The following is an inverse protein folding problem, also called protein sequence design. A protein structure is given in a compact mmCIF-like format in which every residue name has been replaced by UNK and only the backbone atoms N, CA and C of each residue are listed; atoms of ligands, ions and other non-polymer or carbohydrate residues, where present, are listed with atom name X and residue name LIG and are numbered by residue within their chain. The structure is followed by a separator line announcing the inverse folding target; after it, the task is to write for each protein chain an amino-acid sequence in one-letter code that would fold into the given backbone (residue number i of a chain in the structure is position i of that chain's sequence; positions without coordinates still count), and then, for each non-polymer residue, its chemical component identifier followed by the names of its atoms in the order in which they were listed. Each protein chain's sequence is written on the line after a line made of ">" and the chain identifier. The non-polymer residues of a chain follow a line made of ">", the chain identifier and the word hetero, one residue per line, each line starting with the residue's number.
data_IF_760880187205
#
_entry.id   IF_760880187205
#
_cell.length_a   1.000
_cell.length_b   1.000
_cell.length_c   1.000
_cell.angle_alpha   90.00
_cell.angle_beta   90.00
_cell.angle_gamma   90.00
#
_symmetry.space_group_name_H-M   'P 1'
#
loop_
_entity.id
_entity.type
_entity.pdbx_description
1 polymer ?
#
# COMPACT_ATOMS: atom_id res chain seq x y z
N UNK A 1 -23.03 10.84 4.83
CA UNK A 1 -23.61 9.60 5.31
C UNK A 1 -23.03 8.76 3.95
N UNK A 2 -21.68 8.96 4.22
CA UNK A 2 -20.55 8.16 3.11
C UNK A 2 -19.44 7.47 3.81
N UNK A 3 -19.00 8.05 5.03
CA UNK A 3 -17.61 7.99 5.86
C UNK A 3 -17.83 7.02 6.22
N UNK A 4 -18.80 6.08 6.92
CA UNK A 4 -18.38 4.72 7.19
C UNK A 4 -18.27 3.64 6.44
N UNK A 5 -18.03 3.96 4.87
CA UNK A 5 -18.13 2.58 3.77
C UNK A 5 -16.24 2.76 3.63
N UNK A 6 -16.08 1.33 3.71
CA UNK A 6 -14.74 0.64 3.10
C UNK A 6 -14.43 1.54 1.57
N UNK A 7 -13.46 2.17 1.01
CA UNK A 7 -13.38 1.89 -0.07
C UNK A 7 -12.25 0.99 -0.75
N UNK A 8 -11.90 0.51 -1.74
CA UNK A 8 -10.71 0.24 -2.33
C UNK A 8 -10.01 1.65 -3.23
N UNK A 9 -8.17 1.11 -2.74
CA UNK A 9 -7.57 2.10 -3.28
C UNK A 9 -6.55 1.15 -4.07
N UNK A 10 -6.35 1.11 -5.46
CA UNK A 10 -5.48 -0.01 -6.13
C UNK A 10 -4.09 0.90 -6.34
N UNK A 11 -3.34 0.23 -5.94
CA UNK A 11 -1.51 0.58 -5.96
C UNK A 11 -0.89 -0.37 -7.08
N UNK A 12 -0.73 0.03 -8.39
CA UNK A 12 0.04 -0.44 -9.23
C UNK A 12 0.99 -1.39 -8.98
N UNK A 13 1.52 -2.38 -9.10
CA UNK A 13 3.00 -3.11 -8.86
C UNK A 13 3.86 -2.06 -9.31
N UNK A 14 3.73 -1.49 -10.71
CA UNK A 14 4.74 -0.68 -11.59
C UNK A 14 4.88 0.26 -10.21
N UNK A 15 3.99 0.99 -9.39
CA UNK A 15 4.34 2.38 -9.03
C UNK A 15 5.31 2.47 -7.97
N UNK A 16 5.59 0.90 -7.57
CA UNK A 16 6.46 0.35 -6.42
C UNK A 16 7.88 0.72 -6.92
N UNK A 17 8.53 0.87 -6.14
CA UNK A 17 10.03 1.21 -5.95
C UNK A 17 10.93 0.69 -4.96
N UNK A 18 11.76 -0.22 -4.67
CA UNK A 18 12.81 -0.76 -3.78
C UNK A 18 13.94 0.40 -3.52
N UNK A 19 14.36 1.76 -4.30
CA UNK A 19 14.68 2.45 -4.35
C UNK A 19 14.33 3.51 -3.73
N UNK A 20 14.27 3.76 -2.12
CA UNK A 20 13.78 4.84 -1.32
C UNK A 20 14.30 5.26 -0.21
N UNK A 21 13.85 7.16 0.47
CA UNK A 21 14.60 7.81 1.23
C UNK A 21 13.95 7.35 2.88
N UNK A 22 15.05 6.63 3.37
CA UNK A 22 14.75 6.60 4.78
C UNK A 22 14.55 7.60 5.56
N UNK A 23 14.59 8.40 5.03
CA UNK A 23 14.23 10.22 5.95
C UNK A 23 12.77 10.73 5.36
N UNK A 24 12.33 10.65 4.03
CA UNK A 24 11.18 10.79 3.37
C UNK A 24 10.18 9.66 3.05
N UNK A 25 10.51 9.12 3.22
CA UNK A 25 10.10 7.39 2.04
C UNK A 25 9.76 7.92 0.43
N UNK A 26 10.33 9.30 0.33
CA UNK A 26 9.86 9.31 -1.69
C UNK A 26 10.98 8.31 -2.23
N UNK A 27 10.98 7.75 -3.44
CA UNK A 27 11.27 7.61 -4.21
C UNK A 27 12.87 8.36 -5.12
N UNK A 28 13.64 7.50 -4.57
CA UNK A 28 14.99 7.94 -5.32
C UNK A 28 15.22 7.36 -6.57
N UNK A 29 14.87 6.52 -6.82
CA UNK A 29 14.39 5.65 -8.51
C UNK A 29 13.54 5.49 -8.96
N UNK A 30 12.64 5.58 -9.59
CA UNK A 30 11.35 4.85 -9.77
C UNK A 30 11.28 3.51 -10.67
N UNK A 31 10.51 2.82 -11.28
CA UNK A 31 10.07 2.12 -11.77
C UNK A 31 10.18 2.24 -13.55
N UNK A 32 9.66 3.63 -13.94
CA UNK A 32 9.66 4.08 -15.33
C UNK A 32 11.42 4.62 -15.54
N UNK A 33 12.28 4.93 -14.86
CA UNK A 33 13.29 5.06 -14.51
C UNK A 33 14.76 3.83 -14.67
N UNK A 34 14.27 3.08 -14.32
CA UNK A 34 14.92 1.58 -13.92
C UNK A 34 13.90 0.40 -13.50
N UNK A 35 13.75 -0.44 -14.36
CA UNK A 35 12.65 -1.39 -13.92
C UNK A 35 13.28 -2.37 -13.23
N UNK A 36 14.60 -2.48 -12.90
CA UNK A 36 15.46 -3.49 -12.23
C UNK A 36 15.01 -2.75 -10.37
N UNK A 37 14.20 -1.87 -10.68
CA UNK A 37 14.10 -1.36 -8.75
C UNK A 37 12.61 -2.01 -8.93
N UNK A 38 12.06 -2.53 -9.59
CA UNK A 38 10.37 -2.84 -9.92
C UNK A 38 10.42 -4.14 -9.20
N UNK A 39 8.99 -4.45 -8.20
CA UNK A 39 8.93 -5.72 -8.27
C UNK A 39 8.49 -6.58 -9.09
N UNK A 40 8.94 -7.84 -9.26
CA UNK A 40 8.76 -9.11 -9.76
C UNK A 40 8.25 -9.94 -9.52
N UNK A 41 7.15 -10.75 -10.95
CA UNK A 41 6.11 -11.81 -10.04
C UNK A 41 7.59 -12.69 -9.31
N UNK A 42 8.69 -13.42 -9.30
CA UNK A 42 9.24 -13.68 -8.48
C UNK A 42 9.45 -13.07 -6.53
N UNK A 43 9.05 -12.08 -7.06
CA UNK A 43 9.13 -11.08 -5.28
C UNK A 43 7.68 -11.00 -4.80
N UNK A 44 6.89 -11.12 -5.79
CA UNK A 44 5.39 -11.49 -5.55
C UNK A 44 4.83 -13.10 -4.57
N UNK A 45 5.32 -13.73 -5.47
CA UNK A 45 5.79 -15.22 -5.02
C UNK A 45 5.90 -15.34 -3.58
N UNK A 46 6.61 -13.99 -3.59
CA UNK A 46 7.64 -14.56 -1.91
C UNK A 46 7.54 -13.17 -0.67
N UNK A 47 6.96 -13.11 -0.85
CA UNK A 47 6.36 -11.69 0.04
C UNK A 47 6.58 -12.42 1.50
N UNK A 48 7.48 -11.97 2.65
CA UNK A 48 7.94 -12.17 3.55
C UNK A 48 7.52 -10.86 5.04
N UNK A 49 6.74 -10.18 4.39
CA UNK A 49 6.60 -8.67 4.70
C UNK A 49 5.59 -7.39 4.53
N UNK A 50 4.73 -7.33 5.14
CA UNK A 50 3.26 -5.97 5.26
C UNK A 50 3.84 -5.12 5.57
N UNK A 51 3.62 -3.48 5.53
CA UNK A 51 4.17 -2.29 6.40
C UNK A 51 3.43 -1.53 5.69
N UNK A 52 2.46 -0.94 6.26
CA UNK A 52 1.61 0.21 6.24
C UNK A 52 2.84 1.14 7.00
N UNK A 53 2.74 2.73 6.62
CA UNK A 53 3.64 3.72 7.02
C UNK A 53 2.08 5.07 6.58
N UNK A 54 2.65 6.24 7.95
CA UNK A 54 2.55 7.34 7.69
C UNK A 54 4.15 8.01 8.07
N UNK A 55 4.11 9.07 6.96
CA UNK A 55 5.58 9.72 6.80
C UNK A 55 5.78 10.73 5.56
N UNK A 56 6.53 11.16 5.66
CA UNK A 56 7.15 12.13 5.10
C UNK A 56 5.95 13.46 5.23
N UNK A 57 5.23 13.78 6.08
CA UNK A 57 3.66 14.38 6.12
C UNK A 57 3.76 14.61 7.84
N UNK A 58 3.55 15.63 8.46
CA UNK A 58 3.19 16.14 9.99
C UNK A 58 1.27 16.07 9.69
N UNK A 59 1.28 15.13 10.76
CA UNK A 59 -0.09 15.33 11.02
C UNK A 59 -0.99 14.05 11.68
N UNK A 60 -2.54 14.08 12.01
CA UNK A 60 -2.85 13.61 12.68
C UNK A 60 -3.31 12.21 12.02
N UNK A 61 -2.96 10.71 12.29
CA UNK A 61 -3.05 9.67 11.37
C UNK A 61 -4.26 8.87 11.70
N UNK A 62 -5.43 8.39 10.96
CA UNK A 62 -6.62 7.34 11.56
C UNK A 62 -6.72 6.89 10.27
N UNK A 63 -6.37 5.43 10.34
CA UNK A 63 -6.58 4.63 9.09
C UNK A 63 -7.49 3.06 9.88
N UNK A 64 -8.46 2.46 8.88
CA UNK A 64 -8.85 1.70 9.21
C UNK A 64 -8.52 0.59 8.30
N UNK A 65 -8.06 -0.68 8.34
CA UNK A 65 -7.77 -1.44 7.12
C UNK A 65 -8.97 -3.04 7.22
N UNK A 66 -9.67 -2.91 5.88
CA UNK A 66 -10.24 -4.44 6.54
C UNK A 66 -9.83 -5.56 5.54
N UNK A 67 -9.16 -5.16 4.60
CA UNK A 67 -8.28 -5.99 3.82
C UNK A 67 -6.97 -5.45 2.80
N UNK A 68 -5.79 -6.25 2.72
CA UNK A 68 -4.91 -6.01 1.58
C UNK A 68 -5.06 -7.11 0.52
N UNK A 69 -5.08 -7.24 -0.59
CA UNK A 69 -5.22 -8.12 -1.58
C UNK A 69 -4.73 -8.03 -2.74
N UNK A 70 -4.52 -9.12 -4.09
CA UNK A 70 -3.79 -8.70 -5.04
C UNK A 70 -4.74 -8.65 -6.30
N UNK A 71 -4.85 -7.49 -7.53
CA UNK A 71 -5.98 -7.64 -8.57
C UNK A 71 -4.82 -8.44 -9.61
N UNK A 72 -5.13 -9.43 -10.25
CA UNK A 72 -5.24 -9.25 -11.52
C UNK A 72 -4.72 -8.13 -12.59
N UNK A 73 -3.85 -8.42 -13.48
CA UNK A 73 -3.78 -7.41 -14.63
C UNK A 73 -4.89 -7.40 -15.42
N UNK A 74 -5.74 -6.00 -15.79
CA UNK A 74 -6.70 -6.15 -16.44
C UNK A 74 -6.12 -6.90 -18.04
N UNK A 75 -7.04 -8.10 -18.55
CA UNK A 75 -7.00 -8.85 -19.74
C UNK A 75 -7.38 -7.64 -20.52
N UNK A 76 -6.65 -7.09 -21.19
CA UNK A 76 -7.22 -5.99 -22.25
C UNK A 76 -6.39 -7.13 -23.85
N UNK A 77 -7.58 -8.26 -24.09
CA UNK A 77 -7.49 -8.99 -24.77
C UNK A 77 -8.86 -9.95 -25.35
N UNK A 78 -10.42 -8.94 -24.85
CA UNK A 78 -11.46 -9.80 -25.60
C UNK A 78 -11.81 -8.46 -26.24
N UNK A 79 -10.98 -8.34 -27.55
CA UNK A 79 -11.55 -7.62 -28.74
C UNK A 79 -13.23 -8.13 -28.72
N UNK A 80 -14.49 -8.24 -28.65
CA UNK A 80 -15.41 -8.70 -29.03
C UNK A 80 -15.72 -7.91 -30.07
N UNK A 81 -15.09 -9.21 -31.06
CA UNK A 81 -15.53 -9.16 -32.67
C UNK A 81 -17.12 -8.61 -32.86
N UNK A 82 -17.02 -7.08 -33.34
CA UNK A 82 -18.54 -6.85 -33.50
C UNK A 82 -19.46 -7.68 -34.37
N UNK A 83 -20.82 -7.35 -33.71
CA UNK A 83 -22.19 -8.23 -33.77
C UNK A 83 -22.58 -7.27 -34.58
N UNK A 84 -22.24 -8.22 -35.79
CA UNK A 84 -23.00 -7.15 -37.36
C UNK A 84 -24.39 -6.78 -37.25
N UNK A 85 -25.45 -5.34 -37.17
CA UNK A 85 -26.60 -4.95 -37.15
C UNK A 85 -27.24 -5.04 -35.61
N UNK A 86 -27.20 -3.30 -35.80
CA UNK A 86 -28.01 -2.38 -35.36
C UNK A 86 -29.36 -2.69 -34.16
N UNK A 87 -28.70 -2.63 -32.88
CA UNK A 87 -29.79 -2.02 -31.62
C UNK A 87 -28.70 -1.34 -30.71
N UNK A 88 -29.76 -0.28 -29.72
CA UNK A 88 -29.05 0.46 -29.27
C UNK A 88 -27.82 0.26 -27.84
N UNK A 89 -27.31 0.44 -28.58
CA UNK A 89 -25.84 0.08 -27.28
C UNK A 89 -26.02 0.83 -26.04
N UNK A 90 -26.51 0.27 -25.16
CA UNK A 90 -26.83 0.50 -23.80
C UNK A 90 -25.25 0.67 -23.32
N UNK A 91 -24.65 1.91 -23.06
CA UNK A 91 -23.59 1.73 -22.68
C UNK A 91 -23.31 1.22 -20.95
N UNK A 92 -23.56 0.27 -20.52
CA UNK A 92 -23.33 -0.37 -19.06
C UNK A 92 -21.92 -0.27 -18.93
N UNK A 93 -21.65 0.73 -17.98
CA UNK A 93 -20.09 1.01 -17.04
C UNK A 93 -19.54 -0.92 -17.12
N UNK A 94 -18.39 -1.34 -17.05
CA UNK A 94 -17.95 -2.46 -16.56
C UNK A 94 -17.94 -2.32 -15.18
N UNK A 95 -18.76 -2.96 -14.82
CA UNK A 95 -18.97 -3.30 -12.81
C UNK A 95 -17.57 -4.53 -12.91
N UNK A 96 -16.45 -4.00 -12.33
CA UNK A 96 -15.45 -4.63 -11.92
C UNK A 96 -16.11 -5.37 -10.47
N UNK A 97 -16.16 -7.19 -11.04
CA UNK A 97 -16.55 -7.86 -9.99
C UNK A 97 -15.60 -8.34 -9.20
N UNK A 98 -15.65 -8.35 -7.83
CA UNK A 98 -14.76 -8.60 -6.75
C UNK A 98 -14.25 -9.98 -6.58
N UNK A 99 -14.19 -10.86 -7.62
CA UNK A 99 -13.76 -11.87 -7.92
C UNK A 99 -12.31 -12.21 -8.34
N UNK A 100 -11.87 -10.83 -8.94
CA UNK A 100 -10.03 -11.29 -9.66
C UNK A 100 -9.11 -10.54 -8.61
N UNK A 101 -8.95 -10.59 -7.14
CA UNK A 101 -8.48 -10.56 -5.86
C UNK A 101 -7.97 -11.73 -5.54
N UNK A 102 -6.74 -11.55 -5.13
CA UNK A 102 -5.81 -13.14 -4.19
C UNK A 102 -5.65 -12.24 -2.74
N UNK A 103 -6.25 -12.31 -2.05
CA UNK A 103 -6.09 -11.79 -0.55
C UNK A 103 -4.44 -12.20 -0.07
N UNK A 104 -4.57 -11.14 0.82
CA UNK A 104 -3.13 -11.04 1.30
C UNK A 104 -2.97 -11.00 2.49
N UNK A 105 -3.47 -10.01 2.97
CA UNK A 105 -4.06 -9.51 4.46
C UNK A 105 -5.42 -9.67 4.84
N UNK A 106 -6.34 -10.27 6.10
CA UNK A 106 -7.70 -10.31 6.39
C UNK A 106 -7.45 -9.86 7.91
N UNK A 107 -9.01 -9.76 8.01
CA UNK A 107 -8.85 -9.88 10.41
C UNK A 107 -9.86 -10.74 10.40
N UNK A 108 -10.44 -11.53 9.62
CA UNK A 108 -11.69 -12.79 10.39
C UNK A 108 -11.28 -13.39 10.62
N UNK A 109 -11.70 -14.34 9.75
CA UNK A 109 -11.83 -16.36 10.56
C UNK A 109 -10.85 -16.83 9.31
N UNK A 110 -10.57 -16.23 8.26
CA UNK A 110 -9.65 -17.13 7.51
C UNK A 110 -8.11 -17.78 8.07
N UNK A 111 -7.94 -18.30 8.27
CA UNK A 111 -6.54 -18.51 9.14
C UNK A 111 -5.21 -18.30 8.23
N UNK A 112 -4.85 -18.16 6.73
CA UNK A 112 -4.04 -17.91 5.87
C UNK A 112 -3.78 -16.46 5.42
N UNK A 113 -5.03 -15.75 6.28
CA UNK A 113 -4.94 -14.17 6.31
C UNK A 113 -5.01 -13.69 6.97
N UNK A 114 -5.33 -14.02 8.57
CA UNK A 114 -5.84 -13.73 9.95
C UNK A 114 -4.69 -13.96 10.78
N UNK A 115 -3.79 -14.93 10.39
CA UNK A 115 -2.79 -14.99 11.31
C UNK A 115 -1.54 -14.20 11.27
N UNK A 116 -1.64 -13.13 10.86
CA UNK A 116 -0.42 -11.90 10.50
C UNK A 116 -0.58 -11.09 12.20
N UNK A 117 0.14 -11.00 12.56
CA UNK A 117 0.50 -10.25 14.22
C UNK A 117 1.27 -9.23 13.48
N UNK A 118 0.11 -7.88 13.28
CA UNK A 118 0.62 -6.67 12.88
C UNK A 118 1.78 -5.71 14.00
N UNK A 119 2.51 -5.25 14.17
CA UNK A 119 3.13 -4.44 15.33
C UNK A 119 3.42 -3.22 15.20
N UNK A 120 3.20 -1.85 15.75
CA UNK A 120 3.56 -0.29 15.76
C UNK A 120 4.90 -0.17 15.77
N UNK A 121 5.19 0.16 15.37
CA UNK A 121 6.79 0.90 15.13
C UNK A 121 6.63 2.64 14.96
N UNK A 122 7.19 3.54 16.39
CA UNK A 122 7.78 4.12 16.18
C UNK A 122 9.20 5.02 15.77
N UNK A 123 8.67 6.17 15.05
CA UNK A 123 10.40 6.43 14.55
C UNK A 123 11.11 6.70 15.46
N UNK A 124 12.44 5.96 15.47
CA UNK A 124 13.18 6.09 16.52
C UNK A 124 14.86 7.05 16.19
N UNK A 125 14.45 7.67 15.15
CA UNK A 125 15.33 8.81 14.06
C UNK A 125 15.73 9.89 15.02
N UNK A 126 16.79 9.92 15.78
CA UNK A 126 17.37 11.00 15.67
C UNK A 126 16.16 12.14 17.01
N UNK A 127 15.49 11.53 17.83
CA UNK A 127 14.46 11.97 18.94
C UNK A 127 13.35 12.23 17.90
N UNK A 128 12.91 11.16 17.41
CA UNK A 128 11.39 11.22 16.66
C UNK A 128 10.43 11.40 17.77
N UNK A 129 9.20 12.13 17.88
CA UNK A 129 8.00 12.14 18.41
C UNK A 129 6.99 11.77 18.12
N UNK A 130 7.08 11.58 17.15
CA UNK A 130 5.91 10.81 16.05
C UNK A 130 5.70 9.51 17.26
N UNK A 131 3.97 9.40 17.36
CA UNK A 131 3.47 7.88 18.13
C UNK A 131 2.46 7.47 17.89
N UNK A 132 2.37 6.25 17.42
CA UNK A 132 1.13 5.60 17.00
C UNK A 132 0.58 4.32 17.88
N UNK A 133 -0.22 3.95 17.37
CA UNK A 133 -0.77 2.51 17.64
C UNK A 133 -1.67 1.61 16.60
N UNK A 134 -1.57 0.08 17.03
CA UNK A 134 -1.87 -0.07 15.97
C UNK A 134 -2.80 -1.51 17.03
N UNK A 135 -4.39 -1.89 16.68
CA UNK A 135 -5.55 -2.45 17.47
C UNK A 135 -6.02 -3.34 15.97
N UNK A 136 -6.74 -4.18 16.86
CA UNK A 136 -7.31 -5.40 15.40
C UNK A 136 -8.44 -5.42 15.92
N UNK A 137 -9.96 -4.58 15.57
CA UNK A 137 -10.95 -4.61 15.97
C UNK A 137 -11.85 -5.93 15.33
N UNK A 138 -11.80 -6.83 15.91
CA UNK A 138 -12.29 -8.48 15.55
C UNK A 138 -13.77 -8.96 15.78
N UNK A 139 -13.89 -7.59 15.70
CA UNK A 139 -15.77 -7.71 15.33
C UNK A 139 -16.11 -7.09 14.39
N UNK A 140 -15.82 -6.31 13.63
CA UNK A 140 -15.76 -5.53 12.53
C UNK A 140 -14.59 -5.96 11.41
N UNK A 141 -13.67 -6.82 12.18
CA UNK A 141 -12.68 -7.69 11.10
C UNK A 141 -12.10 -6.78 10.36
N UNK A 142 -11.62 -5.86 11.17
CA UNK A 142 -10.23 -4.65 10.34
C UNK A 142 -9.40 -4.36 11.48
N UNK A 143 -8.18 -3.97 11.03
CA UNK A 143 -7.16 -3.15 11.64
C UNK A 143 -6.91 -1.55 11.84
N UNK A 144 -6.77 -1.56 13.20
CA UNK A 144 -7.06 0.29 13.21
C UNK A 144 -5.11 0.64 13.44
N UNK A 145 -5.02 1.62 12.24
CA UNK A 145 -3.67 2.25 12.54
C UNK A 145 -4.00 3.90 12.71
N UNK A 146 -3.47 4.21 13.99
CA UNK A 146 -3.92 5.32 14.65
C UNK A 146 -2.38 6.24 15.28
N UNK A 147 -2.52 7.87 15.25
CA UNK A 147 -1.13 8.44 15.71
C UNK A 147 -1.25 9.49 15.36
N UNK A 148 -0.07 10.04 15.76
CA UNK A 148 0.62 11.42 15.20
C UNK A 148 2.08 11.67 14.90
N UNK A 149 2.07 11.54 13.42
CA UNK A 149 3.10 11.59 12.86
C UNK A 149 3.68 13.44 12.80
N UNK A 150 5.26 13.49 13.61
CA UNK A 150 5.59 14.99 13.88
C UNK A 150 7.01 15.29 13.29
N UNK A 151 6.76 16.48 13.20
CA UNK A 151 8.55 17.14 12.90
C UNK A 151 9.51 16.64 13.59
N UNK A 152 10.68 15.86 13.32
CA UNK A 152 12.01 16.00 14.08
C UNK A 152 12.65 17.44 13.54
N UNK A 153 12.79 17.73 15.05
CA UNK A 153 13.65 19.01 14.95
C UNK A 153 15.01 18.56 14.61
N UNK A 154 15.74 17.56 14.72
CA UNK A 154 16.74 17.50 14.25
C UNK A 154 16.98 17.13 13.02
N UNK A 155 16.39 16.69 12.21
CA UNK A 155 15.99 16.47 10.75
C UNK A 155 15.54 17.46 9.89
N UNK A 156 14.41 18.52 10.36
CA UNK A 156 13.55 19.43 9.84
C UNK A 156 12.83 19.12 8.56
N UNK A 157 12.69 17.62 9.54
CA UNK A 157 11.55 17.12 8.37
C UNK A 157 10.17 15.88 9.28
N UNK A 158 9.21 16.02 8.72
CA UNK A 158 8.05 14.82 9.44
C UNK A 158 8.96 13.69 9.60
N UNK A 159 8.48 12.80 10.71
CA UNK A 159 9.20 11.53 11.14
C UNK A 159 8.04 10.31 10.33
N UNK A 160 7.88 9.34 11.39
CA UNK A 160 7.42 8.13 10.96
C UNK A 160 6.49 7.50 11.71
N UNK A 161 5.19 7.10 11.59
CA UNK A 161 4.57 6.11 12.53
C UNK A 161 4.33 4.82 11.60
N UNK A 162 4.78 3.31 11.91
CA UNK A 162 4.48 2.35 11.10
C UNK A 162 3.97 1.40 11.70
N UNK A 163 3.17 0.48 10.96
CA UNK A 163 2.77 -1.22 11.57
C UNK A 163 3.00 -1.80 10.54
N UNK A 164 3.37 -2.83 10.56
CA UNK A 164 4.44 -4.02 10.10
C UNK A 164 4.05 -5.72 10.82
N UNK A 165 3.55 -6.39 9.71
CA UNK A 165 3.71 -7.95 10.21
C UNK A 165 4.57 -8.77 9.17
N UNK A 166 5.48 -9.44 9.80
CA UNK A 166 6.36 -10.58 9.20
C UNK A 166 5.54 -11.91 8.93
N UNK A 167 5.94 -12.48 7.85
CA UNK A 167 4.76 -13.84 7.87
C UNK A 167 5.43 -14.70 6.85
N UNK A 168 4.50 -15.74 5.97
CA UNK A 168 4.65 -16.34 4.79
C UNK A 168 3.44 -15.72 4.38
N UNK A 169 2.79 -15.09 3.08
CA UNK A 169 2.26 -14.83 2.81
C UNK A 169 1.53 -15.36 1.21
N UNK A 170 0.81 -15.16 0.82
CA UNK A 170 -0.23 -16.52 -0.63
C UNK A 170 1.02 -15.49 -1.48
N UNK A 171 1.08 -16.53 -2.36
CA UNK A 171 1.81 -16.70 -3.78
C UNK A 171 0.88 -15.59 -4.43
N UNK A 172 0.99 -13.81 -5.05
CA UNK A 172 0.45 -13.37 -5.50
C UNK A 172 1.44 -12.88 -7.01
N UNK A 173 1.90 -14.05 -6.94
CA UNK A 173 2.79 -13.79 -8.34
C UNK A 173 1.82 -13.90 -9.76
N UNK A 174 0.16 -14.51 -9.71
CA UNK A 174 -0.25 -14.03 -10.99
C UNK A 174 -0.85 -13.02 -10.83
N UNK A 175 -0.88 -12.33 -10.06
CA UNK A 175 -1.06 -10.45 -9.85
C UNK A 175 -0.46 -9.71 -10.70
N UNK A 176 0.68 -10.23 -11.22
CA UNK A 176 1.64 -9.31 -11.47
C UNK A 176 1.58 -8.26 -13.03
N UNK A 177 1.93 -7.27 -12.92
CA UNK A 177 0.74 -6.65 -13.88
C UNK A 177 -0.15 -5.66 -13.76
N UNK A 178 -0.67 -5.94 -12.13
CA UNK A 178 -1.95 -5.52 -11.94
C UNK A 178 -1.82 -4.86 -10.78
N UNK A 179 -2.39 -4.96 -9.37
CA UNK A 179 -2.55 -3.91 -8.45
C UNK A 179 -2.45 -4.34 -6.60
N UNK A 180 -1.28 -3.89 -5.78
CA UNK A 180 -1.91 -4.43 -4.40
C UNK A 180 -2.94 -3.44 -4.43
N UNK A 181 -4.51 -4.00 -4.01
CA UNK A 181 -5.49 -3.83 -3.38
C UNK A 181 -5.59 -3.29 -1.69
N UNK A 182 -6.07 -2.20 -1.54
CA UNK A 182 -6.09 -1.62 -0.24
C UNK A 182 -7.82 -1.74 0.30
N UNK A 183 -8.33 -2.51 0.76
CA UNK A 183 -9.99 -2.08 1.22
C UNK A 183 -9.49 -1.09 2.39
N UNK A 184 -10.04 0.01 2.42
CA UNK A 184 -9.39 1.12 3.66
C UNK A 184 -10.99 2.28 3.93
N UNK A 185 -10.76 2.61 5.46
CA UNK A 185 -11.59 4.03 5.26
C UNK A 185 -10.29 4.74 6.50
N UNK A 186 -10.62 5.96 6.46
CA UNK A 186 -9.96 6.59 7.02
C UNK A 186 -10.94 8.21 7.80
N UNK A 187 -10.95 8.67 8.73
CA UNK A 187 -11.67 9.59 9.60
C UNK A 187 -10.70 10.90 9.06
N UNK A 188 -9.28 10.91 8.92
CA UNK A 188 -7.95 11.76 8.33
C UNK A 188 -7.66 11.53 6.64
N UNK A 189 -8.88 11.18 5.81
CA UNK A 189 -8.75 10.92 4.64
C UNK A 189 -7.88 11.95 3.68
N UNK A 190 -7.49 13.19 4.03
CA UNK A 190 -6.81 14.38 3.64
C UNK A 190 -5.32 14.34 3.89
N UNK A 191 -5.16 13.26 5.11
CA UNK A 191 -3.46 12.89 4.95
C UNK A 191 -2.60 12.55 3.47
N UNK A 192 -1.32 13.27 3.44
CA UNK A 192 -0.93 12.62 2.20
C UNK A 192 0.54 12.18 2.47
N UNK A 193 0.92 11.55 3.90
CA UNK A 193 1.65 10.55 3.98
C UNK A 193 1.70 9.06 4.29
N UNK A 194 0.53 8.22 3.68
CA UNK A 194 0.29 7.10 3.56
C UNK A 194 0.85 6.30 2.25
N UNK A 195 1.98 5.44 3.09
CA UNK A 195 2.58 4.64 2.14
C UNK A 195 2.23 3.23 2.26
N UNK A 196 2.14 2.56 1.77
CA UNK A 196 2.37 0.93 1.87
C UNK A 196 3.67 0.32 1.07
N UNK A 197 4.06 -0.70 2.01
CA UNK A 197 5.26 -1.63 1.60
C UNK A 197 5.09 -3.09 1.41
N UNK A 198 5.84 -3.59 1.20
CA UNK A 198 6.34 -5.15 0.91
C UNK A 198 7.58 -5.75 1.16
N UNK A 199 7.81 -6.48 1.67
CA UNK A 199 9.51 -6.80 1.57
C UNK A 199 9.58 -8.43 0.59
N UNK A 200 10.36 -8.55 -0.06
CA UNK A 200 10.31 -9.61 -0.97
C UNK A 200 11.63 -9.99 -1.02
N UNK A 201 12.32 -11.18 -1.28
CA UNK A 201 14.07 -11.67 -1.72
C UNK A 201 15.08 -11.03 -0.74
N UNK A 202 14.45 -10.49 0.09
CA UNK A 202 15.44 -9.92 1.13
C UNK A 202 16.01 -10.84 2.19
N UNK A 203 17.31 -11.37 2.91
CA UNK A 203 17.63 -12.08 4.05
C UNK A 203 17.17 -11.57 4.94
N UNK A 204 16.79 -10.10 5.30
CA UNK A 204 16.10 -9.77 6.41
C UNK A 204 14.98 -8.55 6.09
N UNK A 205 13.67 -9.17 5.80
CA UNK A 205 12.81 -8.09 5.66
C UNK A 205 12.76 -6.51 6.36
N UNK A 206 12.92 -6.52 7.86
CA UNK A 206 13.23 -5.52 8.56
C UNK A 206 14.29 -4.47 8.10
N UNK A 207 15.34 -5.13 7.72
CA UNK A 207 16.93 -3.91 7.59
C UNK A 207 16.35 -3.51 6.11
N UNK A 208 15.64 -4.16 4.82
CA UNK A 208 15.29 -4.13 3.76
C UNK A 208 14.38 -2.74 4.02
N UNK A 209 13.28 -2.97 5.11
CA UNK A 209 12.13 -1.91 5.04
C UNK A 209 12.45 -0.86 6.04
N UNK A 210 13.77 -0.39 6.28
CA UNK A 210 14.58 0.09 7.17
C UNK A 210 15.28 1.28 5.94
N UNK A 211 15.83 0.59 5.19
CA UNK A 211 16.47 1.35 4.03
C UNK A 211 16.49 1.61 2.82
N UNK A 212 15.67 0.69 2.08
CA UNK A 212 14.87 1.02 0.53
C UNK A 212 16.17 1.21 -0.48
N UNK A 213 17.19 0.41 -0.72
CA UNK A 213 17.98 0.21 -1.42
C UNK A 213 19.21 1.36 -1.27
N UNK A 214 19.20 2.46 0.27
CA UNK A 214 19.68 3.40 0.08
C UNK A 214 20.92 3.02 1.51
N UNK A 215 20.72 1.86 2.03
CA UNK A 215 21.51 1.27 3.01
C UNK A 215 22.32 0.48 2.45
N UNK A 216 23.66 -0.27 2.15
CA UNK A 216 24.12 -1.08 1.75
C UNK A 216 23.80 -2.80 2.33
N UNK A 217 23.02 -3.31 1.08
CA UNK A 217 22.45 -4.68 0.84
C UNK A 217 20.44 -4.71 1.77
N UNK A 218 20.37 -3.21 1.93
CA UNK A 218 19.17 -2.96 1.84
C UNK A 218 18.11 -3.27 0.74
N UNK A 219 17.91 -3.96 -0.12
CA UNK A 219 17.15 -4.25 -1.17
C UNK A 219 16.21 -4.75 -0.95
N UNK A 220 14.88 -4.83 -1.84
CA UNK A 220 14.05 -5.96 -1.92
C UNK A 220 12.86 -5.22 -0.60
N UNK A 221 12.87 -4.24 -0.51
CA UNK A 221 11.49 -3.98 0.26
C UNK A 221 11.42 -2.40 -0.55
N UNK A 222 9.79 -2.94 -1.14
CA UNK A 222 9.04 -2.37 -2.30
C UNK A 222 7.87 -1.17 -1.78
N UNK A 223 7.82 -0.07 -1.79
CA UNK A 223 7.61 1.33 -1.60
C UNK A 223 6.50 1.88 -2.46
N UNK A 224 5.50 1.99 -2.26
CA UNK A 224 4.49 3.29 -2.60
C UNK A 224 3.92 4.09 -2.22
N UNK A 225 3.08 5.25 -2.50
CA UNK A 225 2.20 5.98 -1.83
C UNK A 225 1.00 5.62 -2.21
N UNK A 226 0.03 5.75 -0.91
CA UNK A 226 -1.24 5.80 -1.78
C UNK A 226 -1.96 6.90 -0.80
N UNK A 227 -2.90 7.62 -1.61
CA UNK A 227 -3.77 8.84 -1.12
C UNK A 227 -5.38 8.29 -1.27
N UNK A 228 -6.56 8.78 -0.59
CA UNK A 228 -7.71 8.86 -0.64
C UNK A 228 -8.22 9.59 -1.61
N UNK A 229 -9.09 9.30 -2.57
CA UNK A 229 -9.68 10.23 -4.01
C UNK A 229 -9.93 11.45 -3.41
N UNK A 230 -10.41 11.43 -2.02
CA UNK A 230 -10.94 12.80 -1.35
C UNK A 230 -9.53 14.25 -1.14
N UNK A 231 -8.08 13.66 -1.02
CA UNK A 231 -7.25 14.60 -0.81
C UNK A 231 -6.80 15.04 -2.34
N UNK A 232 -7.00 14.25 -3.39
CA UNK A 232 -6.60 14.38 -4.49
C UNK A 232 -7.78 15.65 -4.99
N UNK A 233 -8.92 15.55 -4.92
CA UNK A 233 -9.81 17.03 -4.88
C UNK A 233 -9.33 18.39 -4.31
N UNK A 234 -8.73 18.22 -2.99
CA UNK A 234 -8.07 18.88 -2.84
C UNK A 234 -6.75 19.77 -2.82
N UNK A 235 -5.87 19.03 -3.91
CA UNK A 235 -4.76 19.72 -4.06
C UNK A 235 -4.42 20.47 -5.27
N UNK A 236 -6.50 20.57 -5.87
CA UNK A 236 -5.59 21.68 -7.10
C UNK A 236 -4.67 21.84 -8.26
N UNK A 237 -5.03 20.89 -9.29
CA UNK A 237 -4.70 20.89 -10.46
C UNK A 237 -2.93 21.18 -10.66
N UNK A 238 -2.18 20.15 -9.99
CA UNK A 238 -0.64 20.03 -10.18
C UNK A 238 -0.64 18.84 -9.69
N UNK A 239 0.22 18.29 -11.06
CA UNK A 239 0.98 16.92 -11.27
C UNK A 239 -0.11 15.45 -10.91
N UNK A 240 -0.81 15.07 -11.97
CA UNK A 240 -0.61 13.31 -12.13
C UNK A 240 -0.59 13.35 -14.22
N UNK A 241 -0.04 13.71 -15.18
CA UNK A 241 0.41 12.97 -16.18
C UNK A 241 1.90 12.45 -16.48
#
# INVERSE_FOLDING_TARGET
>A
SGDDAFIEISVPFSSFSDHWSPATGDQTTTCADDSSVCPTASDLAGIKRVEIWAEGADGLVHLEIEAISASLPAVTGVSAAPPVLLAPVVLASPVMTAADTIPLVTFGTNPDTDGFEFTELNDPVMGGQSTGTWEVNSTGNFGIFDGEVKDVPSLSAPGFIKTAADGTFDDISAAFGGSLVLSVRSSTSDYQGFRVAFAAGATSSSYACSGGSSLPFSGGCFKAPFAFPSSLANSGDDAFI
#
